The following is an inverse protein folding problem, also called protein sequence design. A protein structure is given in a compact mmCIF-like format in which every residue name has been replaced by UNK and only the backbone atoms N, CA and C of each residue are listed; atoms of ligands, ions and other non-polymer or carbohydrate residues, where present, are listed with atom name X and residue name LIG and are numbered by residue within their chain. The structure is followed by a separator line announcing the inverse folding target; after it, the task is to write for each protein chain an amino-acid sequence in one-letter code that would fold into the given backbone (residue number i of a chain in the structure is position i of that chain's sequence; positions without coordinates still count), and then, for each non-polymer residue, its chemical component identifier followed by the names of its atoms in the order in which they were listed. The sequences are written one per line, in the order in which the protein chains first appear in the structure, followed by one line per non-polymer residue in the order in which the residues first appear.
data_IF_328441092890
#
_entry.id   IF_328441092890
#
_cell.length_a   1.000
_cell.length_b   1.000
_cell.length_c   1.000
_cell.angle_alpha   90.00
_cell.angle_beta   90.00
_cell.angle_gamma   90.00
#
_symmetry.space_group_name_H-M   'P 1'
#
loop_
_entity.id
_entity.type
_entity.pdbx_description
1 polymer ?
#
# COMPACT_ATOMS: atom_id res chain seq x y z
N UNK A 1 -15.49 -21.26 3.86
CA UNK A 1 -15.47 -19.75 4.01
C UNK A 1 -15.00 -19.73 5.19
N UNK A 2 -13.90 -19.00 5.02
CA UNK A 2 -13.65 -17.74 6.78
C UNK A 2 -12.65 -16.34 6.50
N UNK A 3 -14.50 -15.50 6.32
CA UNK A 3 -14.34 -14.02 6.34
C UNK A 3 -13.40 -13.61 8.01
N UNK A 4 -12.46 -13.49 7.89
CA UNK A 4 -11.38 -12.68 8.91
C UNK A 4 -12.06 -11.04 8.64
N UNK A 5 -13.39 -11.27 9.52
CA UNK A 5 -14.60 -9.97 9.42
C UNK A 5 -14.03 -9.63 10.93
N UNK A 6 -12.77 -9.05 11.00
CA UNK A 6 -12.05 -8.44 12.16
C UNK A 6 -11.50 -7.18 11.25
N UNK A 7 -12.47 -6.07 11.96
CA UNK A 7 -12.26 -4.75 12.29
C UNK A 7 -10.96 -4.61 12.93
N UNK A 8 -9.95 -4.86 12.80
CA UNK A 8 -8.89 -5.13 13.40
C UNK A 8 -7.84 -3.65 13.72
N UNK A 9 -8.81 -2.52 15.02
CA UNK A 9 -8.51 -1.40 15.01
C UNK A 9 -7.09 -1.54 15.38
N UNK A 10 -6.05 -1.31 14.32
CA UNK A 10 -4.70 -1.11 14.24
C UNK A 10 -4.91 -0.26 15.77
N UNK A 11 -3.82 -0.72 16.73
CA UNK A 11 -3.49 -0.16 17.83
C UNK A 11 -1.99 1.27 17.38
N UNK A 12 -2.77 2.51 18.05
CA UNK A 12 -2.36 3.95 17.50
C UNK A 12 -1.11 3.67 17.10
N UNK A 13 -0.13 3.57 17.99
CA UNK A 13 1.27 3.02 17.86
C UNK A 13 2.03 2.03 17.33
N UNK A 14 1.06 1.01 16.08
CA UNK A 14 1.72 0.21 15.33
C UNK A 14 1.16 0.85 13.81
N UNK A 15 0.39 1.65 14.19
CA UNK A 15 -0.01 2.57 13.10
C UNK A 15 1.08 3.87 12.93
N UNK A 16 1.11 4.45 13.64
CA UNK A 16 2.86 5.51 13.16
C UNK A 16 3.69 5.04 12.84
N UNK A 17 3.82 4.21 13.68
CA UNK A 17 5.56 2.97 12.96
C UNK A 17 5.17 2.22 11.25
N UNK A 18 3.59 1.97 11.02
CA UNK A 18 3.63 1.83 9.87
C UNK A 18 3.87 2.87 9.03
N UNK A 19 2.99 4.41 8.91
CA UNK A 19 3.46 5.34 8.62
C UNK A 19 4.84 5.15 8.24
N UNK A 20 5.32 5.98 9.36
CA UNK A 20 7.31 6.04 8.76
C UNK A 20 7.94 5.18 8.39
N UNK A 21 7.36 3.94 8.33
CA UNK A 21 8.05 2.59 7.08
C UNK A 21 7.90 2.83 6.01
N UNK A 22 6.28 3.38 5.68
CA UNK A 22 5.92 3.20 4.01
C UNK A 22 6.60 4.83 3.94
N UNK A 23 6.80 5.71 4.32
CA UNK A 23 6.97 7.28 3.77
C UNK A 23 8.37 6.93 3.90
N UNK A 24 9.37 6.55 4.40
CA UNK A 24 10.96 5.95 4.49
C UNK A 24 11.25 5.04 3.01
N UNK A 25 9.48 3.99 2.86
CA UNK A 25 9.72 3.04 1.76
C UNK A 25 9.61 4.19 0.31
N UNK A 26 8.96 4.93 0.48
CA UNK A 26 8.37 5.72 -0.65
C UNK A 26 9.51 7.12 -0.98
N UNK A 27 10.34 7.23 0.19
CA UNK A 27 11.55 8.38 0.27
C UNK A 27 12.59 7.16 -0.80
N UNK A 28 12.86 5.92 -0.87
CA UNK A 28 14.23 5.39 -0.71
C UNK A 28 13.69 4.99 -2.53
N UNK A 29 12.32 4.60 -2.73
CA UNK A 29 11.73 4.70 -4.24
C UNK A 29 12.23 5.62 -4.98
N UNK A 30 11.84 6.76 -4.44
CA UNK A 30 12.12 8.69 -5.39
C UNK A 30 13.76 8.54 -5.46
N UNK A 31 14.70 8.31 -4.43
CA UNK A 31 16.32 8.20 -4.72
C UNK A 31 16.71 7.19 -5.46
N UNK A 32 15.76 6.10 -5.86
CA UNK A 32 16.05 4.85 -6.81
C UNK A 32 15.74 5.30 -8.43
N UNK A 33 14.97 6.54 -8.52
CA UNK A 33 14.57 6.78 -9.72
C UNK A 33 13.24 7.06 -10.00
N UNK A 34 12.67 7.22 -8.74
CA UNK A 34 10.70 7.29 -8.61
C UNK A 34 9.73 5.91 -7.99
N UNK A 35 9.14 6.18 -7.85
CA UNK A 35 7.90 5.16 -7.76
C UNK A 35 7.24 4.22 -8.86
N UNK A 36 7.62 5.14 -9.99
CA UNK A 36 7.40 4.60 -11.38
C UNK A 36 8.29 3.18 -12.20
N UNK A 37 9.84 3.81 -10.76
CA UNK A 37 10.88 2.93 -11.59
C UNK A 37 10.83 1.66 -10.90
N UNK A 38 9.94 1.20 -9.54
CA UNK A 38 10.01 0.39 -8.52
C UNK A 38 10.09 -1.12 -9.18
N UNK A 39 11.02 -1.82 -8.80
CA UNK A 39 10.85 -3.18 -9.02
C UNK A 39 9.19 -3.79 -8.90
N UNK A 40 9.13 -4.88 -9.43
CA UNK A 40 8.01 -5.35 -9.22
C UNK A 40 8.19 -6.09 -7.71
N UNK A 41 8.55 -6.51 -6.82
CA UNK A 41 8.63 -6.67 -5.42
C UNK A 41 8.65 -5.47 -4.45
N UNK A 42 9.06 -4.47 -4.93
CA UNK A 42 9.00 -3.58 -4.07
C UNK A 42 7.45 -2.64 -4.17
N UNK A 43 7.14 -2.91 -5.31
CA UNK A 43 5.54 -1.67 -5.77
C UNK A 43 4.60 -3.01 -5.19
N UNK A 44 4.79 -4.55 -5.19
CA UNK A 44 3.88 -5.40 -4.14
C UNK A 44 4.09 -5.27 -2.62
N UNK A 45 5.35 -5.07 -2.32
CA UNK A 45 5.14 -5.25 -1.31
C UNK A 45 4.54 -3.87 -0.72
N UNK A 46 5.20 -2.77 -1.33
CA UNK A 46 4.53 -1.64 -0.78
C UNK A 46 2.83 -1.17 -0.97
N UNK A 47 2.33 -1.79 -1.80
CA UNK A 47 0.83 -1.69 -2.20
C UNK A 47 -0.03 -2.61 -1.11
N UNK A 48 0.68 -3.90 -0.67
CA UNK A 48 0.01 -4.72 -0.08
C UNK A 48 0.32 -3.87 1.31
N UNK A 49 1.31 -3.41 1.62
CA UNK A 49 1.46 -3.12 3.30
C UNK A 49 0.37 -1.40 3.11
N UNK A 50 0.46 -0.80 2.34
CA UNK A 50 -0.59 0.37 2.53
C UNK A 50 -1.91 -0.12 2.27
N UNK A 51 -2.48 -1.33 1.83
CA UNK A 51 -3.30 -1.61 1.64
C UNK A 51 -3.92 -2.34 3.46
N UNK A 52 -2.66 -2.66 4.39
CA UNK A 52 -3.48 -3.07 5.68
C UNK A 52 -3.30 -1.92 6.76
N UNK A 53 -2.33 -1.02 6.18
CA UNK A 53 -1.68 0.18 8.04
C UNK A 53 -2.47 1.58 7.53
N UNK A 54 -3.32 1.69 6.10
CA UNK A 54 -3.01 3.10 5.39
C UNK A 54 -2.65 3.46 4.46
N UNK A 55 -3.40 4.50 3.81
CA UNK A 55 -2.17 5.22 2.85
C UNK A 55 -1.82 6.61 3.60
N UNK A 56 -0.69 7.21 3.58
CA UNK A 56 -0.05 8.61 4.60
C UNK A 56 -0.43 9.26 3.06
N UNK A 57 -0.62 10.92 3.71
CA UNK A 57 -1.25 11.53 3.48
C UNK A 57 -0.13 12.20 1.81
N UNK A 58 0.95 11.67 2.34
CA UNK A 58 2.23 12.21 0.93
C UNK A 58 2.61 11.00 -0.22
N UNK A 59 1.15 10.49 0.04
CA UNK A 59 1.27 9.61 -1.14
C UNK A 59 0.31 9.76 -2.37
N UNK A 60 1.11 10.29 -3.39
CA UNK A 60 -0.35 11.13 -4.56
C UNK A 60 -0.42 9.61 -5.14
N UNK A 61 -1.70 9.82 -6.08
CA UNK A 61 -2.79 9.01 -6.32
C UNK A 61 -1.91 8.58 -7.65
N UNK A 62 -0.66 9.32 -8.84
CA UNK A 62 -0.25 8.62 -9.57
C UNK A 62 0.96 7.69 -8.94
N UNK A 63 1.51 7.79 -8.06
CA UNK A 63 2.62 7.08 -7.20
C UNK A 63 1.21 5.57 -6.64
N UNK A 64 0.24 5.60 -6.34
CA UNK A 64 -0.59 4.55 -5.80
C UNK A 64 -0.83 4.07 -7.34
N UNK A 65 -1.58 4.64 -8.42
CA UNK A 65 -1.08 3.42 -9.63
C UNK A 65 -0.34 3.01 -9.73
N UNK A 66 0.67 3.68 -10.08
CA UNK A 66 1.87 2.93 -10.59
C UNK A 66 2.54 1.73 -9.48
N UNK A 67 2.16 1.58 -8.46
CA UNK A 67 2.40 0.84 -7.30
C UNK A 67 1.08 -0.44 -7.90
N UNK A 68 -0.13 0.04 -8.24
CA UNK A 68 -0.92 -1.17 -8.59
C UNK A 68 -0.35 -1.62 -10.19
N UNK A 69 -0.21 -1.24 -10.61
CA UNK A 69 0.43 -1.55 -12.34
C UNK A 69 1.47 -2.39 -12.16
N UNK A 70 2.95 -2.10 -11.54
CA UNK A 70 3.82 -2.61 -11.03
C UNK A 70 3.76 -3.79 -10.00
N UNK A 71 2.82 -4.10 -9.45
CA UNK A 71 2.76 -5.27 -8.59
C UNK A 71 1.97 -6.41 -8.69
N UNK A 72 1.97 -6.41 -10.78
CA UNK A 72 1.75 -7.85 -10.77
C UNK A 72 0.35 -8.12 -10.05
N UNK A 73 -0.83 -6.68 -10.26
CA UNK A 73 -2.28 -7.04 -9.48
C UNK A 73 -2.91 -8.17 -10.29
N UNK A 74 -2.73 -9.05 -11.01
CA UNK A 74 -3.92 -9.97 -11.30
C UNK A 74 -3.35 -11.27 -9.80
N UNK A 75 -2.46 -10.70 -9.38
CA UNK A 75 -1.69 -12.38 -8.76
C UNK A 75 -2.63 -11.89 -7.48
N UNK A 76 -2.42 -10.90 -7.13
CA UNK A 76 -3.21 -10.14 -5.80
C UNK A 76 -4.30 -9.52 -5.63
N UNK A 77 -5.08 -9.44 -6.82
CA UNK A 77 -6.23 -8.73 -6.72
C UNK A 77 -7.23 -9.22 -5.97
N UNK A 78 -7.00 -10.38 -5.50
CA UNK A 78 -8.32 -10.67 -4.21
C UNK A 78 -7.84 -9.80 -2.73
N UNK A 79 -6.52 -9.81 -2.60
CA UNK A 79 -6.00 -8.73 -1.31
C UNK A 79 -6.48 -7.41 -1.60
N UNK A 80 -6.13 -6.67 -3.03
CA UNK A 80 -6.50 -5.25 -3.07
C UNK A 80 -7.52 -5.27 -3.10
N UNK A 81 -8.78 -5.90 -3.74
CA UNK A 81 -10.14 -5.79 -3.85
C UNK A 81 -10.65 -5.28 -2.25
N UNK A 82 -10.53 -6.32 -1.17
CA UNK A 82 -10.98 -6.73 0.32
C UNK A 82 -10.39 -5.71 0.70
N UNK A 83 -9.29 -4.76 0.26
CA UNK A 83 -8.84 -3.67 1.13
C UNK A 83 -9.22 -2.50 1.58
N UNK A 84 -10.43 -1.93 2.43
CA UNK A 84 -11.36 -0.95 2.55
C UNK A 84 -10.84 0.23 2.69
N UNK A 85 -9.38 0.46 2.53
CA UNK A 85 -8.63 1.49 2.36
C UNK A 85 -7.66 1.85 1.30
N UNK A 86 -8.07 0.70 -0.18
CA UNK A 86 -7.68 0.83 -1.43
C UNK A 86 -9.20 1.54 -1.43
N UNK A 87 -9.91 0.83 -1.24
CA UNK A 87 -11.48 1.25 -2.06
C UNK A 87 -12.02 2.76 -1.62
N UNK A 88 -11.68 2.88 -0.21
CA UNK A 88 -11.87 4.65 -0.42
C UNK A 88 -11.07 5.38 -0.69
N UNK A 89 -9.94 5.37 -1.12
CA UNK A 89 -9.02 6.14 -1.77
C UNK A 89 -9.24 5.98 -3.39
N UNK A 90 -10.10 4.92 -4.11
CA UNK A 90 -10.36 5.03 -5.30
C UNK A 90 -11.78 5.41 -5.72
N UNK A 91 -12.82 5.57 -4.54
CA UNK A 91 -13.91 6.10 -4.57
C UNK A 91 -14.49 6.96 -4.90
#
# INVERSE_FOLDING_TARGET
MSGCSSKARLKSPLKQDAVTAAVSWRKRLIGEGGVGAATEMDARGLILFLACFGIPHDFRNEEIVNLVLLSKPGEISHALRNSVVLSRRVS
#
